data_IF_467282861713
#
_entry.id   IF_467282861713
#
_cell.length_a   1.000
_cell.length_b   1.000
_cell.length_c   1.000
_cell.angle_alpha   90.00
_cell.angle_beta   90.00
_cell.angle_gamma   90.00
#
_symmetry.space_group_name_H-M   'P 1'
#
loop_
_entity.id
_entity.type
_entity.pdbx_description
1 polymer ?
#
# COMPACT_ATOMS: atom_id res chain seq x y z
N UNK A 1 7.97 -22.01 -8.11
CA UNK A 1 7.68 -21.25 -6.89
C UNK A 1 8.13 -21.51 -5.35
N UNK A 2 7.28 -22.06 -4.74
CA UNK A 2 7.67 -23.14 -3.34
C UNK A 2 8.74 -24.17 -3.45
N UNK A 3 8.77 -25.16 -4.61
CA UNK A 3 9.51 -26.20 -4.31
C UNK A 3 10.98 -25.32 -4.85
N UNK A 4 11.31 -23.78 -5.28
CA UNK A 4 12.40 -23.10 -5.76
C UNK A 4 13.12 -22.34 -4.93
N UNK A 5 12.16 -21.64 -3.88
CA UNK A 5 12.40 -20.72 -3.09
C UNK A 5 11.90 -21.20 -1.12
N UNK A 6 12.64 -21.80 -0.60
CA UNK A 6 12.56 -22.39 0.84
C UNK A 6 11.96 -21.03 1.81
N UNK A 7 12.02 -20.16 1.58
CA UNK A 7 11.38 -19.07 1.97
C UNK A 7 10.26 -18.77 1.48
N UNK A 8 9.23 -19.22 0.47
CA UNK A 8 8.36 -18.72 0.04
C UNK A 8 6.99 -19.05 0.79
N UNK A 9 6.39 -17.63 1.31
CA UNK A 9 5.04 -18.20 2.23
C UNK A 9 3.76 -17.81 1.62
N UNK A 10 3.12 -18.68 1.75
CA UNK A 10 1.94 -18.36 1.39
C UNK A 10 0.94 -18.76 2.22
N UNK A 11 -0.56 -17.93 2.23
CA UNK A 11 -1.46 -17.87 2.98
C UNK A 11 -2.87 -18.34 2.31
N UNK A 12 -3.62 -18.50 2.73
CA UNK A 12 -4.72 -19.00 2.06
C UNK A 12 -6.34 -18.48 2.92
N UNK A 13 -6.94 -17.57 2.63
CA UNK A 13 -8.15 -17.79 3.48
C UNK A 13 -9.43 -18.74 2.54
N UNK A 14 -10.43 -19.09 3.78
CA UNK A 14 -11.35 -19.79 2.81
C UNK A 14 -12.86 -19.14 3.26
N UNK A 15 -13.93 -18.72 2.55
CA UNK A 15 -15.24 -18.64 3.01
C UNK A 15 -15.67 -20.03 4.00
N UNK A 16 -17.29 -19.59 4.12
CA UNK A 16 -17.94 -20.65 4.66
C UNK A 16 -18.46 -22.18 4.35
N UNK A 17 -18.06 -22.06 2.55
CA UNK A 17 -18.66 -23.15 1.73
C UNK A 17 -17.28 -24.10 1.46
N UNK A 18 -15.83 -23.96 2.36
CA UNK A 18 -14.54 -24.48 1.90
C UNK A 18 -14.22 -23.36 0.67
N UNK A 19 -14.65 -22.84 -0.25
CA UNK A 19 -13.68 -22.13 -1.30
C UNK A 19 -12.98 -21.11 -0.86
N UNK A 20 -11.58 -20.77 -1.23
CA UNK A 20 -10.90 -20.25 -1.60
C UNK A 20 -11.47 -18.62 -1.74
N UNK A 21 -11.17 -18.11 -0.77
CA UNK A 21 -11.51 -16.47 -0.71
C UNK A 21 -10.67 -15.62 -0.95
N UNK A 22 -9.11 -16.23 -0.12
CA UNK A 22 -7.95 -14.85 -0.18
C UNK A 22 -6.68 -15.48 -0.21
N UNK A 23 -5.86 -15.10 -0.74
CA UNK A 23 -4.36 -15.54 -1.15
C UNK A 23 -3.63 -14.69 -1.11
N UNK A 24 -2.61 -14.62 -0.04
CA UNK A 24 -1.50 -13.70 0.01
C UNK A 24 -0.20 -14.40 -0.50
N UNK A 25 0.62 -14.47 -0.84
CA UNK A 25 2.35 -14.87 -1.17
C UNK A 25 3.49 -13.73 -1.14
N UNK A 26 4.31 -14.39 -0.29
CA UNK A 26 5.94 -13.48 -1.07
C UNK A 26 6.77 -14.72 -0.91
N UNK A 27 7.87 -14.21 -1.76
CA UNK A 27 8.89 -14.66 -1.69
C UNK A 27 10.20 -14.32 -0.87
N UNK A 28 11.15 -15.03 -0.50
CA UNK A 28 12.25 -15.14 0.32
C UNK A 28 12.80 -13.65 0.56
N UNK A 29 13.09 -13.46 -1.16
CA UNK A 29 14.05 -12.32 -1.88
C UNK A 29 12.68 -10.94 -1.53
N UNK A 30 11.90 -11.12 -1.43
CA UNK A 30 10.45 -9.99 -1.16
C UNK A 30 10.29 -9.58 0.19
N UNK A 31 10.29 -10.95 1.02
CA UNK A 31 11.18 -10.81 2.47
C UNK A 31 12.02 -9.82 2.73
N UNK A 32 13.24 -10.39 2.23
CA UNK A 32 14.50 -9.51 2.14
C UNK A 32 14.83 -8.39 2.10
N UNK A 33 14.13 -7.90 0.88
CA UNK A 33 13.84 -6.51 0.74
C UNK A 33 12.71 -5.66 1.43
N UNK A 34 11.98 -6.39 1.90
CA UNK A 34 11.29 -5.67 3.20
C UNK A 34 11.83 -5.28 4.08
N UNK A 35 13.02 -6.41 4.62
CA UNK A 35 13.61 -5.76 6.40
C UNK A 35 14.33 -4.14 5.88
N UNK A 36 14.72 -3.84 4.80
CA UNK A 36 15.75 -3.05 4.35
C UNK A 36 14.70 -2.09 3.73
N UNK A 37 13.66 -2.31 2.87
CA UNK A 37 13.20 -0.97 2.27
C UNK A 37 11.64 -1.09 2.69
N UNK A 38 10.97 -1.70 3.63
CA UNK A 38 9.82 -1.63 4.32
C UNK A 38 9.27 -0.77 5.21
N UNK A 39 10.10 0.59 4.62
CA UNK A 39 9.64 1.79 5.79
C UNK A 39 8.54 2.66 5.54
N UNK A 40 8.51 2.54 4.32
CA UNK A 40 7.37 3.28 3.73
C UNK A 40 6.54 1.98 2.39
N UNK A 41 5.70 1.76 2.69
CA UNK A 41 4.88 0.51 1.92
C UNK A 41 3.11 1.78 1.24
N UNK A 42 3.24 0.94 0.05
CA UNK A 42 2.23 1.19 -0.65
C UNK A 42 1.04 -0.13 -0.59
N UNK A 43 0.19 0.20 -0.46
CA UNK A 43 -0.66 -1.28 -0.52
C UNK A 43 -2.17 -0.62 -0.97
N UNK A 44 -2.28 -1.21 -2.44
CA UNK A 44 -3.33 -0.81 -3.57
C UNK A 44 -3.60 -2.06 -4.15
N UNK A 45 -5.44 -2.05 -4.56
CA UNK A 45 -5.61 -3.24 -5.30
C UNK A 45 -6.18 -2.48 -6.47
N UNK A 46 -5.62 -3.28 -7.47
CA UNK A 46 -6.21 -2.92 -8.90
C UNK A 46 -7.58 -3.81 -8.90
N UNK A 47 -8.25 -2.62 -9.29
CA UNK A 47 -9.98 -2.87 -9.60
C UNK A 47 -9.62 -4.07 -10.78
N UNK A 48 -9.87 -5.22 -10.16
CA UNK A 48 -11.07 -6.01 -11.03
C UNK A 48 -10.19 -6.27 -12.81
N UNK A 49 -9.09 -6.33 -12.79
CA UNK A 49 -8.60 -5.90 -14.11
C UNK A 49 -8.30 -7.92 -14.76
N UNK A 50 -8.71 -8.88 -14.10
CA UNK A 50 -8.58 -10.46 -14.24
C UNK A 50 -9.92 -10.80 -15.02
N UNK A 51 -9.77 -11.64 -15.81
CA UNK A 51 -10.74 -12.49 -16.89
C UNK A 51 -11.96 -12.93 -15.17
N UNK A 52 -11.44 -12.85 -14.24
CA UNK A 52 -12.67 -13.62 -12.93
C UNK A 52 -12.91 -11.95 -12.04
N UNK A 53 -12.64 -11.27 -12.37
CA UNK A 53 -13.09 -9.68 -11.81
C UNK A 53 -12.74 -9.96 -10.29
N UNK A 54 -12.12 -10.25 -10.14
CA UNK A 54 -11.13 -10.20 -8.87
C UNK A 54 -10.13 -9.16 -7.81
N UNK A 55 -10.13 -8.45 -7.56
CA UNK A 55 -9.12 -7.39 -6.79
C UNK A 55 -7.76 -8.74 -6.39
N UNK A 56 -6.78 -7.67 -7.29
CA UNK A 56 -5.87 -8.16 -6.80
C UNK A 56 -4.92 -6.71 -6.71
N UNK A 57 -3.98 -7.43 -5.09
CA UNK A 57 -3.38 -6.21 -4.63
C UNK A 57 -1.94 -6.55 -4.11
N UNK A 58 -1.14 -5.08 -4.29
CA UNK A 58 0.21 -5.56 -4.04
C UNK A 58 0.73 -4.70 -2.78
N UNK A 59 1.35 -4.86 -2.36
CA UNK A 59 2.59 -4.08 -0.98
C UNK A 59 3.19 -4.31 -1.83
N UNK A 60 4.01 -3.16 -2.25
CA UNK A 60 5.09 -1.69 -2.83
C UNK A 60 5.95 -0.94 -2.00
N UNK A 61 7.40 -0.90 -1.87
CA UNK A 61 7.79 0.25 -1.38
C UNK A 61 8.99 0.71 -2.37
N UNK A 62 9.76 1.34 -2.50
CA UNK A 62 10.68 1.85 -3.02
C UNK A 62 11.96 1.80 -2.32
N UNK A 63 13.08 1.24 -3.38
CA UNK A 63 14.61 1.09 -3.08
C UNK A 63 15.47 2.27 -3.14
N UNK A 64 16.29 1.59 -2.77
CA UNK A 64 17.74 3.24 -2.97
C UNK A 64 18.18 3.68 -4.13
N UNK A 65 17.28 3.08 -5.16
CA UNK A 65 17.85 3.53 -6.82
C UNK A 65 15.90 4.04 -7.32
N UNK A 66 15.39 4.61 -6.26
CA UNK A 66 13.92 4.91 -6.37
C UNK A 66 12.92 4.04 -7.33
N UNK A 67 13.25 2.99 -7.41
CA UNK A 67 12.74 1.03 -8.24
C UNK A 67 11.67 1.45 -7.42
N UNK A 68 10.30 0.42 -7.78
CA UNK A 68 9.44 -0.16 -7.13
C UNK A 68 10.18 -1.03 -6.82
N UNK A 69 9.75 -2.10 -5.71
CA UNK A 69 10.32 -3.29 -5.34
C UNK A 69 8.50 -3.89 -4.36
N UNK A 70 8.13 -5.02 -5.01
CA UNK A 70 7.46 -5.58 -4.46
C UNK A 70 7.52 -6.76 -3.06
N UNK A 71 6.98 -6.41 -2.06
CA UNK A 71 6.82 -7.37 -0.84
C UNK A 71 5.99 -8.61 -1.24
N UNK A 72 5.40 -8.21 -1.68
CA UNK A 72 3.98 -9.42 -1.41
C UNK A 72 2.96 -9.17 -2.49
N UNK A 73 2.16 -10.14 -2.79
CA UNK A 73 1.08 -9.99 -3.87
C UNK A 73 -0.09 -10.47 -2.63
N UNK A 74 -1.97 -9.89 -3.07
CA UNK A 74 -2.36 -11.15 -2.62
C UNK A 74 -3.78 -10.93 -3.38
N UNK A 75 -4.06 -11.62 -3.53
CA UNK A 75 -5.93 -11.83 -4.53
C UNK A 75 -7.07 -12.18 -3.68
N UNK A 76 -7.90 -11.65 -3.41
CA UNK A 76 -9.35 -11.66 -2.88
C UNK A 76 -10.29 -11.85 -3.88
N UNK A 77 -11.26 -12.69 -3.69
CA UNK A 77 -12.73 -12.67 -4.54
C UNK A 77 -13.37 -11.26 -4.05
N UNK A 78 -13.50 -10.68 -2.96
CA UNK A 78 -14.19 -9.26 -2.69
C UNK A 78 -12.99 -8.50 -1.78
N UNK A 79 -13.69 -7.47 -2.12
CA UNK A 79 -13.27 -5.94 -1.31
C UNK A 79 -13.80 -5.62 -0.22
N UNK A 80 -13.67 -6.48 1.30
CA UNK A 80 -14.41 -5.80 2.08
C UNK A 80 -13.59 -5.64 3.57
N UNK A 81 -14.01 -4.93 4.31
CA UNK A 81 -12.99 -4.70 5.12
C UNK A 81 -11.95 -6.11 5.67
N UNK A 82 -13.11 -6.82 6.43
CA UNK A 82 -12.48 -8.04 6.91
C UNK A 82 -11.27 -9.13 5.73
N UNK A 83 -11.15 -9.00 4.91
CA UNK A 83 -10.22 -9.19 4.00
C UNK A 83 -9.00 -8.06 3.73
N UNK A 84 -9.04 -6.82 3.91
CA UNK A 84 -8.13 -5.96 4.04
C UNK A 84 -7.35 -6.24 5.58
N UNK A 85 -8.37 -6.29 6.53
CA UNK A 85 -7.45 -6.69 7.56
C UNK A 85 -6.68 -8.19 7.77
N UNK A 86 -7.65 -8.69 7.23
CA UNK A 86 -6.35 -10.28 6.77
C UNK A 86 -5.37 -10.35 6.12
N UNK A 87 -5.54 -9.82 5.02
CA UNK A 87 -4.37 -9.33 4.33
C UNK A 87 -2.94 -8.31 4.61
N UNK A 88 -3.38 -7.36 6.04
CA UNK A 88 -2.37 -6.84 6.49
C UNK A 88 -1.97 -7.27 7.51
N UNK A 89 -2.69 -8.55 8.50
CA UNK A 89 -2.40 -8.90 9.31
C UNK A 89 -0.95 -10.25 8.77
N UNK A 90 -1.94 -10.63 7.77
CA UNK A 90 -1.06 -11.80 6.85
C UNK A 90 0.44 -11.35 6.63
N UNK A 91 0.05 -10.10 5.83
CA UNK A 91 1.44 -9.49 5.43
C UNK A 91 2.48 -9.21 6.64
N UNK A 92 2.35 -8.59 7.58
CA UNK A 92 2.81 -7.94 8.92
C UNK A 92 3.93 -9.50 9.34
N UNK A 93 2.93 -10.28 9.52
CA UNK A 93 3.33 -11.83 10.05
C UNK A 93 4.40 -12.28 9.09
N UNK A 94 3.92 -12.45 7.81
CA UNK A 94 5.20 -12.78 6.93
C UNK A 94 6.33 -12.23 7.18
N UNK A 95 6.40 -10.75 6.77
CA UNK A 95 7.75 -10.16 7.21
C UNK A 95 7.90 -9.73 9.15
N UNK A 96 7.56 -10.90 9.72
CA UNK A 96 8.40 -11.00 10.80
C UNK A 96 7.72 -10.55 12.05
N UNK A 97 6.52 -9.52 11.55
CA UNK A 97 5.90 -8.65 13.11
C UNK A 97 6.55 -7.07 12.48
N UNK A 98 7.25 -6.70 12.07
CA UNK A 98 7.80 -5.74 11.19
C UNK A 98 6.84 -5.05 10.42
N UNK A 99 6.28 -3.71 10.97
CA UNK A 99 5.65 -2.55 10.54
C UNK A 99 6.07 -1.88 10.07
N UNK A 100 5.71 -1.23 9.14
CA UNK A 100 6.11 0.00 8.23
C UNK A 100 5.75 1.15 8.80
N UNK A 101 6.77 2.06 8.87
CA UNK A 101 6.84 3.45 9.65
C UNK A 101 5.28 4.18 8.98
N UNK A 102 5.19 4.26 7.74
CA UNK A 102 4.49 4.78 6.91
C UNK A 102 3.42 3.48 5.68
N UNK A 103 2.28 3.58 5.99
CA UNK A 103 1.16 2.89 5.05
C UNK A 103 0.76 3.47 3.76
N UNK A 104 0.55 3.92 2.50
CA UNK A 104 -0.36 4.43 1.98
C UNK A 104 -1.32 3.62 1.36
N UNK A 105 -2.82 3.99 1.41
CA UNK A 105 -3.71 2.92 0.11
C UNK A 105 -4.55 3.94 -0.19
N UNK A 106 -5.03 3.06 -0.92
CA UNK A 106 -6.30 3.52 -1.09
C UNK A 106 -7.61 3.61 -0.36
N UNK A 107 -9.23 4.34 -0.85
CA UNK A 107 -9.68 5.08 -0.02
C UNK A 107 -10.49 4.29 0.17
N UNK A 108 -10.62 3.85 1.35
CA UNK A 108 -12.14 3.29 2.48
C UNK A 108 -12.21 3.79 3.62
N UNK A 109 -13.18 4.43 3.70
CA UNK A 109 -13.31 5.73 5.43
C UNK A 109 -13.43 4.88 6.34
N UNK A 110 -13.89 3.59 6.23
CA UNK A 110 -13.90 2.35 7.00
C UNK A 110 -12.56 1.40 7.24
N UNK A 111 -11.37 1.60 6.10
CA UNK A 111 -10.33 0.98 6.75
C UNK A 111 -9.81 2.17 7.62
N UNK A 112 -9.47 3.13 7.57
CA UNK A 112 -8.51 4.00 8.35
C UNK A 112 -8.70 4.09 9.63
N UNK A 113 -9.99 4.03 10.03
CA UNK A 113 -10.53 3.12 11.69
C UNK A 113 -9.08 1.56 12.16
N UNK A 114 -9.84 0.49 11.12
CA UNK A 114 -8.89 -0.74 11.39
C UNK A 114 -7.63 -0.79 11.14
N UNK A 115 -6.24 0.30 10.37
CA UNK A 115 -5.56 0.07 10.00
C UNK A 115 -4.49 0.98 11.23
N UNK A 116 -5.30 1.48 12.03
CA UNK A 116 -5.18 2.24 13.52
C UNK A 116 -4.84 1.27 14.83
N UNK A 117 -5.81 -0.46 14.10
CA UNK A 117 -5.73 -1.21 15.24
C UNK A 117 -4.91 -2.49 14.94
N UNK A 118 -4.73 -2.31 13.79
CA UNK A 118 -3.63 -3.45 13.04
C UNK A 118 -2.27 -3.15 13.25
N UNK A 119 -1.80 -1.65 12.65
CA UNK A 119 -0.82 -1.52 12.51
C UNK A 119 -0.68 0.00 13.65
N UNK A 120 -0.74 0.05 15.01
CA UNK A 120 -0.76 1.07 15.67
C UNK A 120 0.30 2.07 15.82
N UNK A 121 1.55 1.51 15.48
CA UNK A 121 3.21 2.07 15.23
C UNK A 121 2.89 2.71 13.81
N UNK A 122 2.10 2.60 12.74
CA UNK A 122 2.36 2.84 11.75
C UNK A 122 1.28 4.73 11.11
N UNK A 123 2.30 5.46 10.49
CA UNK A 123 1.38 6.50 10.00
C UNK A 123 0.76 5.93 8.41
N UNK A 124 -0.70 6.05 8.99
CA UNK A 124 -1.65 5.50 7.23
C UNK A 124 -1.54 7.39 6.64
N UNK A 125 -1.72 7.02 5.18
CA UNK A 125 -1.50 8.08 4.58
C UNK A 125 -2.66 7.76 3.00
N UNK A 126 -2.95 9.06 2.68
CA UNK A 126 -3.52 8.11 1.31
C UNK A 126 -2.59 8.00 -0.02
N UNK A 127 -3.11 7.66 -0.55
CA UNK A 127 -2.60 6.94 -1.87
C UNK A 127 -2.80 8.36 -3.02
N UNK A 128 -1.52 8.88 -3.05
CA UNK A 128 -1.69 10.19 -3.90
C UNK A 128 -2.21 10.47 -5.34
N UNK A 129 -2.12 8.91 -5.70
CA UNK A 129 -2.51 8.42 -6.63
C UNK A 129 -3.92 8.57 -7.18
N UNK A 130 -4.98 7.80 -6.07
CA UNK A 130 -6.25 8.01 -5.72
C UNK A 130 -6.59 9.18 -5.74
N UNK A 131 -6.03 9.80 -4.52
CA UNK A 131 -6.55 11.62 -4.43
C UNK A 131 -6.96 12.20 -5.44
N UNK A 132 -5.54 12.06 -6.20
CA UNK A 132 -5.70 13.05 -7.39
C UNK A 132 -6.82 12.25 -8.57
N UNK A 133 -7.19 11.14 -8.58
CA UNK A 133 -7.97 10.71 -9.77
C UNK A 133 -8.74 10.88 -9.27
N UNK A 134 -9.87 11.04 -7.70
CA UNK A 134 -10.97 11.39 -7.44
C UNK A 134 -11.32 12.60 -7.39
N UNK A 135 -10.25 13.55 -7.21
CA UNK A 135 -10.59 15.18 -7.75
C UNK A 135 -10.07 15.42 -8.96
N UNK A 136 -9.80 14.68 -9.72
CA UNK A 136 -10.23 14.87 -11.24
C UNK A 136 -11.58 14.20 -11.45
N UNK A 137 -11.85 13.48 -11.06
CA UNK A 137 -13.47 12.95 -11.64
C UNK A 137 -14.43 13.53 -10.90
N UNK A 138 -14.21 14.04 -9.71
CA UNK A 138 -15.33 15.15 -9.04
C UNK A 138 -15.13 16.70 -9.46
N UNK A 139 -13.65 17.32 -9.27
CA UNK A 139 -13.20 18.51 -9.45
C UNK A 139 -12.49 18.53 -11.10
N UNK A 140 -13.22 17.99 -12.29
CA UNK A 140 -13.06 18.28 -13.41
C UNK A 140 -13.57 19.46 -14.18
N UNK A 141 -14.31 19.78 -13.68
CA UNK A 141 -15.44 21.32 -14.40
C UNK A 141 -14.07 22.25 -13.75
N UNK A 142 -14.33 22.11 -12.52
CA UNK A 142 -13.19 23.63 -11.48
C UNK A 142 -11.49 22.98 -12.05
N UNK A 143 -11.28 22.35 -12.20
CA UNK A 143 -9.96 22.10 -12.80
C UNK A 143 -9.79 23.19 -14.66
N UNK A 144 -11.26 22.60 -15.17
CA UNK A 144 -10.85 23.37 -16.20
C UNK A 144 -11.15 25.41 -16.17
N UNK A 145 -12.18 25.42 -15.50
CA UNK A 145 -12.70 26.96 -15.41
C UNK A 145 -11.66 27.92 -14.41
N UNK A 146 -11.13 27.56 -13.75
CA UNK A 146 -10.41 27.84 -12.59
C UNK A 146 -8.82 27.92 -13.17
N UNK A 147 -8.08 29.59 -13.89
CA UNK A 147 -6.51 28.73 -14.17
C UNK A 147 -6.30 29.11 -12.85
N UNK A 148 -5.22 27.96 -12.87
CA UNK A 148 -4.39 27.77 -11.41
C UNK A 148 -4.68 26.74 -10.74
N UNK A 149 -5.93 26.77 -10.19
CA UNK A 149 -6.18 25.88 -9.39
C UNK A 149 -5.69 24.28 -9.37
N UNK A 150 -5.62 23.79 -10.38
CA UNK A 150 -5.34 22.67 -10.34
C UNK A 150 -3.65 22.24 -10.20
N UNK A 151 -3.03 23.64 -10.80
CA UNK A 151 -1.49 23.60 -9.97
C UNK A 151 -1.08 24.22 -8.41
N UNK A 152 -2.26 24.53 -7.68
CA UNK A 152 -1.81 24.85 -6.32
C UNK A 152 -2.69 23.81 -5.91
N UNK A 153 -3.50 22.99 -6.15
CA UNK A 153 -4.68 21.77 -5.57
C UNK A 153 -3.74 20.75 -5.49
N UNK A 154 -2.28 20.31 -6.34
CA UNK A 154 -1.14 19.70 -6.73
C UNK A 154 -0.30 19.77 -5.67
N UNK A 155 0.11 21.11 -5.54
CA UNK A 155 0.92 21.61 -4.82
C UNK A 155 0.96 21.48 -3.18
N UNK A 156 -0.51 21.57 -2.80
CA UNK A 156 -1.02 21.28 -1.54
C UNK A 156 -0.68 19.79 -1.34
N UNK A 157 -1.25 18.82 -2.21
CA UNK A 157 -1.35 17.66 -1.75
C UNK A 157 0.02 17.27 -1.68
N UNK A 158 1.12 17.57 -2.82
CA UNK A 158 2.69 16.96 -2.04
C UNK A 158 2.95 17.76 -1.19
N UNK A 159 2.88 18.86 -0.62
CA UNK A 159 3.45 19.07 0.33
C UNK A 159 2.72 19.01 1.52
N UNK A 160 1.85 18.28 1.23
CA UNK A 160 1.20 17.64 2.91
C UNK A 160 1.75 16.05 2.74
N UNK A 161 2.10 15.33 1.90
CA UNK A 161 3.06 14.52 1.82
C UNK A 161 4.44 14.21 2.37
N UNK A 162 5.03 15.82 1.62
CA UNK A 162 6.50 15.69 1.47
C UNK A 162 7.16 15.54 2.93
N UNK A 163 6.22 16.16 4.00
CA UNK A 163 6.41 16.04 5.27
C UNK A 163 7.05 14.82 5.94
N UNK A 164 6.26 13.68 5.42
CA UNK A 164 7.06 12.14 5.21
C UNK A 164 8.71 12.14 4.67
N UNK A 165 8.79 12.74 3.65
CA UNK A 165 10.26 12.58 3.17
C UNK A 165 11.60 13.63 4.13
N UNK A 166 10.69 14.64 4.63
CA UNK A 166 11.53 15.66 5.52
C UNK A 166 11.92 14.66 7.03
N UNK A 167 11.14 13.58 7.01
CA UNK A 167 11.02 12.33 8.48
C UNK A 167 12.50 11.70 8.15
N UNK A 168 12.60 11.21 6.72
CA UNK A 168 13.46 9.97 6.35
C UNK A 168 14.66 11.10 5.61
N UNK A 169 14.85 12.32 6.05
CA UNK A 169 16.26 13.16 5.30
C UNK A 169 16.88 13.50 6.78
N UNK A 170 17.83 12.86 7.08
CA UNK A 170 18.27 13.02 8.26
C UNK A 170 18.73 14.43 8.38
N UNK A 171 19.18 14.83 9.45
CA UNK A 171 19.75 16.58 9.94
C UNK A 171 21.03 16.56 8.44
N UNK A 172 20.74 17.77 7.52
CA UNK A 172 21.88 17.82 7.05
C UNK A 172 23.21 18.43 8.12
N UNK A 173 24.01 17.15 7.80
CA UNK A 173 25.67 17.43 8.26
C UNK A 173 26.29 18.65 7.97
N UNK A 174 26.01 19.77 8.37
CA UNK A 174 26.76 20.63 7.97
C UNK A 174 28.40 20.46 8.07
N UNK A 175 28.89 20.03 7.17
CA UNK A 175 30.62 19.85 7.04
C UNK A 175 31.04 21.39 6.85
N UNK A 176 32.20 21.32 7.40
CA UNK A 176 32.76 22.73 7.44
C UNK A 176 33.22 23.36 6.13
#
# INVERSE_FOLDING_TARGET
MQHEDANFLLSVMTDHDNRISGMLWCSGKNKMEYAVFGDAVTFDTTYKTNLYNMPFGLFVGVNNHFQSTVFGAVLLTTETIDNFIWASQTFISFMGGKEPQTTLTDQCASTAGDIRNILPNTQHRWCRWHVLKNAKENLGSVYSQFRGFKGEFHSLITDVMDEVVGLISTPKVQRP
#
